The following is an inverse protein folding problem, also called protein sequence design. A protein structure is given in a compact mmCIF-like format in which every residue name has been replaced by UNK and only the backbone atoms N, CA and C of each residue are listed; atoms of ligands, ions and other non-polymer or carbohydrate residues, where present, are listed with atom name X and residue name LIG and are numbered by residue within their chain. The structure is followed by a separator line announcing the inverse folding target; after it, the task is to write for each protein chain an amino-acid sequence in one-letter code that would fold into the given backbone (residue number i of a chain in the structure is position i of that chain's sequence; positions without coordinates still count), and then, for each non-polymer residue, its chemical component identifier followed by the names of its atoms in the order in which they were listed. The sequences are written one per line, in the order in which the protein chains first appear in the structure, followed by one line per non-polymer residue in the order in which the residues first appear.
data_IF_768402541447
#
_entry.id   IF_768402541447
#
_cell.length_a   1.000
_cell.length_b   1.000
_cell.length_c   1.000
_cell.angle_alpha   90.00
_cell.angle_beta   90.00
_cell.angle_gamma   90.00
#
_symmetry.space_group_name_H-M   'P 1'
#
loop_
_entity.id
_entity.type
_entity.pdbx_description
1 polymer ?
#
# COMPACT_ATOMS: atom_id res chain seq x y z
N UNK A 1 8.52 -3.63 -12.63
CA UNK A 1 8.64 -4.38 -11.14
C UNK A 1 9.67 -3.00 -10.42
N UNK A 2 11.07 -2.98 -10.41
CA UNK A 2 11.93 -2.39 -9.59
C UNK A 2 11.53 -0.41 -9.72
N UNK A 3 10.72 0.10 -10.10
CA UNK A 3 9.70 1.32 -10.14
C UNK A 3 8.57 0.78 -9.24
N UNK A 4 7.98 0.30 -8.61
CA UNK A 4 6.60 -0.23 -8.13
C UNK A 4 7.56 -0.22 -6.37
N UNK A 5 8.22 -0.84 -6.36
CA UNK A 5 9.31 -1.28 -4.89
C UNK A 5 9.47 0.16 -4.26
N UNK A 6 8.60 0.34 -3.24
CA UNK A 6 8.88 1.41 -2.25
C UNK A 6 10.01 1.37 -1.66
N UNK A 7 10.25 0.31 -1.45
CA UNK A 7 10.90 0.31 0.00
C UNK A 7 11.70 -0.94 -0.52
N UNK A 8 12.69 -0.95 -1.57
CA UNK A 8 13.58 -2.57 -1.66
C UNK A 8 14.34 -3.46 -0.50
N UNK A 9 13.16 -3.63 0.73
CA UNK A 9 13.62 -4.41 1.33
C UNK A 9 12.85 -5.71 2.20
N UNK A 10 13.01 -6.81 2.60
CA UNK A 10 13.19 -7.73 2.75
C UNK A 10 13.43 -8.47 4.41
N UNK A 11 13.46 -7.85 5.03
CA UNK A 11 14.23 -8.18 7.18
C UNK A 11 13.63 -6.85 7.85
N UNK A 12 13.82 -7.27 8.57
CA UNK A 12 14.16 -5.90 9.89
C UNK A 12 14.87 -5.10 9.86
N UNK A 13 14.97 -3.93 9.31
CA UNK A 13 15.87 -2.82 8.83
C UNK A 13 16.71 -3.11 10.37
N UNK A 14 17.95 -3.28 10.37
CA UNK A 14 18.83 -3.34 11.28
C UNK A 14 19.03 -1.69 11.59
N UNK A 15 18.84 -1.02 12.25
CA UNK A 15 18.39 -0.08 12.87
C UNK A 15 19.77 0.43 13.76
N UNK A 16 20.74 1.00 12.57
CA UNK A 16 21.97 1.48 13.35
C UNK A 16 21.91 2.95 13.56
N UNK A 17 22.36 3.88 14.40
CA UNK A 17 22.06 5.41 14.40
C UNK A 17 22.27 5.94 13.41
N UNK A 18 22.70 5.95 12.76
CA UNK A 18 23.13 6.57 11.51
C UNK A 18 21.80 5.97 10.18
N UNK A 19 21.41 5.05 10.02
CA UNK A 19 20.67 4.54 9.46
C UNK A 19 18.67 4.65 9.41
N UNK A 20 18.97 5.27 10.63
CA UNK A 20 17.31 5.71 11.24
C UNK A 20 16.34 7.05 10.63
N UNK A 21 17.09 7.62 9.37
CA UNK A 21 16.64 8.53 8.74
C UNK A 21 16.90 8.05 7.33
N UNK A 22 16.94 6.61 6.83
CA UNK A 22 16.62 6.16 5.49
C UNK A 22 15.03 5.72 5.39
N UNK A 23 14.29 6.84 4.65
CA UNK A 23 13.23 6.60 4.06
C UNK A 23 12.80 4.93 3.24
N UNK A 24 13.83 4.82 2.87
CA UNK A 24 13.72 3.14 1.89
C UNK A 24 13.45 2.13 2.85
N UNK A 25 13.77 2.32 4.38
CA UNK A 25 13.71 1.14 5.61
C UNK A 25 12.39 1.29 6.45
N UNK A 26 11.74 3.05 6.14
CA UNK A 26 10.75 3.21 7.00
C UNK A 26 9.77 2.02 6.96
N UNK A 27 9.48 1.49 5.72
CA UNK A 27 8.56 0.33 6.19
C UNK A 27 9.06 -1.19 5.36
N UNK A 28 8.79 -2.11 5.92
CA UNK A 28 8.71 -3.71 4.84
C UNK A 28 8.17 -3.35 3.29
N UNK A 29 9.23 -3.76 2.66
CA UNK A 29 8.40 -3.73 1.02
C UNK A 29 8.47 -5.06 0.36
N UNK A 30 8.98 -6.01 0.74
CA UNK A 30 9.03 -7.22 0.32
C UNK A 30 8.98 -8.48 1.27
N UNK A 31 8.18 -9.52 1.13
CA UNK A 31 8.18 -10.72 1.87
C UNK A 31 9.57 -11.35 1.58
N UNK A 32 9.57 -12.04 2.85
CA UNK A 32 10.72 -13.02 2.67
C UNK A 32 10.69 -14.28 1.78
N UNK A 33 9.56 -14.58 1.80
CA UNK A 33 9.38 -15.57 0.13
C UNK A 33 9.88 -14.83 -1.29
N UNK A 34 9.79 -13.88 -1.09
CA UNK A 34 10.10 -13.35 -2.24
C UNK A 34 11.61 -12.28 -2.59
N UNK A 35 12.52 -12.79 -1.59
CA UNK A 35 13.76 -12.59 -1.07
C UNK A 35 14.42 -12.26 -2.85
N UNK A 36 13.99 -13.82 -3.22
CA UNK A 36 15.44 -14.49 -4.84
C UNK A 36 14.60 -13.49 -5.40
N UNK A 37 13.63 -12.67 -6.02
CA UNK A 37 12.72 -12.48 -7.01
C UNK A 37 13.73 -10.51 -6.74
N UNK A 38 13.59 -10.32 -5.05
CA UNK A 38 14.07 -9.09 -4.98
C UNK A 38 15.51 -9.13 -5.42
N UNK A 39 16.16 -9.84 -4.99
CA UNK A 39 18.22 -9.93 -5.45
C UNK A 39 18.06 -9.96 -7.01
N UNK A 40 16.96 -10.72 -7.85
CA UNK A 40 16.91 -10.42 -9.07
C UNK A 40 17.00 -8.88 -9.42
N UNK A 41 15.86 -8.66 -9.05
CA UNK A 41 15.35 -7.05 -9.30
C UNK A 41 16.45 -6.10 -9.12
N UNK A 42 17.39 -6.61 -8.66
CA UNK A 42 18.76 -5.83 -7.76
C UNK A 42 19.22 -5.44 -8.46
N UNK A 43 19.55 -6.74 -9.01
CA UNK A 43 20.85 -7.60 -9.95
C UNK A 43 20.28 -6.87 -11.24
N UNK A 44 19.19 -7.17 -11.48
CA UNK A 44 19.22 -6.70 -12.61
C UNK A 44 19.56 -4.70 -13.56
N UNK A 45 18.54 -4.87 -12.13
CA UNK A 45 18.66 -2.78 -12.33
C UNK A 45 19.71 -2.58 -11.96
N UNK A 46 20.87 -2.83 -11.25
CA UNK A 46 21.95 -2.22 -10.72
C UNK A 46 21.85 -1.53 -9.17
N UNK A 47 21.04 -2.01 -8.24
CA UNK A 47 20.46 -1.63 -7.31
C UNK A 47 20.88 -1.59 -5.72
N UNK A 48 22.01 -2.51 -6.16
CA UNK A 48 23.39 -3.04 -4.87
C UNK A 48 23.79 -1.94 -4.17
N UNK A 49 24.02 -2.12 -3.63
CA UNK A 49 25.22 -1.28 -2.63
C UNK A 49 26.45 -1.76 -1.84
N UNK A 50 27.22 -1.63 -1.17
CA UNK A 50 28.28 -2.44 -0.86
C UNK A 50 27.80 -2.41 0.62
N UNK A 51 27.05 -2.24 1.11
CA UNK A 51 26.75 -2.16 2.21
C UNK A 51 25.90 -3.72 2.83
N UNK A 52 25.33 -3.78 1.45
CA UNK A 52 25.06 -5.07 1.10
C UNK A 52 22.89 -4.94 0.66
N UNK A 53 22.70 -3.68 1.14
CA UNK A 53 21.49 -2.99 0.95
C UNK A 53 20.57 -2.70 -0.34
N UNK A 54 20.16 -2.35 -0.78
CA UNK A 54 19.15 -1.72 -2.08
C UNK A 54 18.62 -0.84 -2.41
N UNK A 55 19.18 -0.04 -3.17
CA UNK A 55 18.85 1.03 -3.51
C UNK A 55 17.60 1.16 -3.88
N UNK A 56 16.21 2.77 -4.04
CA UNK A 56 15.02 2.80 -4.41
C UNK A 56 15.85 2.90 -5.98
N UNK A 57 14.79 2.34 -6.65
CA UNK A 57 14.81 2.53 -8.36
C UNK A 57 14.32 4.01 -8.30
N UNK A 58 15.56 5.01 -9.52
CA UNK A 58 14.97 6.04 -9.51
C UNK A 58 13.37 7.02 -9.97
N UNK A 59 13.22 5.79 -10.57
CA UNK A 59 11.34 5.84 -11.41
C UNK A 59 10.47 5.60 -10.00
N UNK A 60 10.92 4.74 -8.92
CA UNK A 60 9.90 5.01 -7.49
C UNK A 60 9.71 6.30 -7.06
N UNK A 61 11.11 6.69 -6.75
CA UNK A 61 10.66 8.62 -6.48
C UNK A 61 9.36 9.00 -7.10
N UNK A 62 9.26 9.31 -8.51
CA UNK A 62 8.33 9.75 -9.57
C UNK A 62 7.32 9.07 -9.15
N UNK A 63 7.02 7.50 -8.94
CA UNK A 63 5.59 7.06 -8.86
C UNK A 63 5.15 7.18 -7.51
N UNK A 64 6.04 7.61 -6.35
CA UNK A 64 6.06 8.19 -5.03
C UNK A 64 4.87 9.56 -4.75
N UNK A 65 5.84 10.04 -5.55
CA UNK A 65 5.51 11.83 -5.88
C UNK A 65 4.12 12.25 -6.17
N UNK A 66 3.69 10.87 -7.37
CA UNK A 66 2.12 10.77 -8.37
C UNK A 66 0.94 10.64 -7.26
N UNK A 67 1.72 9.16 -6.38
CA UNK A 67 0.94 8.86 -5.11
C UNK A 67 0.23 9.90 -4.22
N UNK A 68 1.25 10.43 -4.33
CA UNK A 68 0.91 11.47 -2.61
C UNK A 68 0.24 12.65 -3.21
N UNK A 69 0.79 13.38 -4.14
CA UNK A 69 -0.31 14.41 -5.42
C UNK A 69 -1.74 14.12 -5.04
N UNK A 70 -1.69 13.12 -5.78
CA UNK A 70 -3.53 12.51 -6.35
C UNK A 70 -3.69 12.51 -4.87
N UNK A 71 -2.89 11.76 -3.51
CA UNK A 71 -3.91 11.61 -2.72
C UNK A 71 -3.95 13.32 -1.55
N UNK A 72 -3.19 13.91 -1.71
CA UNK A 72 -2.82 15.50 -1.47
C UNK A 72 -4.71 16.14 -1.74
N UNK A 73 -4.23 16.11 -3.32
CA UNK A 73 -5.67 17.04 -4.09
C UNK A 73 -6.56 16.39 -4.04
N UNK A 74 -7.05 15.25 -4.60
CA UNK A 74 -8.14 14.43 -4.49
C UNK A 74 -8.75 14.22 -3.44
N UNK A 75 -8.04 14.01 -2.32
CA UNK A 75 -8.72 14.16 -0.91
C UNK A 75 -9.63 15.35 -0.28
N UNK A 76 -8.83 16.77 -0.99
CA UNK A 76 -9.49 17.90 -0.79
C UNK A 76 -11.03 18.11 -1.46
N UNK A 77 -10.64 17.54 -3.21
CA UNK A 77 -12.17 17.41 -3.50
C UNK A 77 -13.24 16.99 -2.93
N UNK A 78 -12.86 15.42 -2.71
CA UNK A 78 -13.86 14.81 -1.94
C UNK A 78 -14.59 15.36 -0.96
N UNK A 79 -13.80 15.71 -0.32
CA UNK A 79 -13.83 16.74 1.30
C UNK A 79 -14.50 17.90 0.67
N UNK A 80 -14.97 18.39 -0.29
CA UNK A 80 -15.69 20.00 -0.76
C UNK A 80 -16.67 19.01 -0.97
N UNK A 81 -16.98 17.83 -2.11
CA UNK A 81 -18.21 17.49 -2.50
C UNK A 81 -18.94 16.66 -1.33
N UNK A 82 -18.22 16.19 -0.43
CA UNK A 82 -18.93 15.75 0.86
C UNK A 82 -19.27 17.41 2.35
N UNK A 83 -18.83 18.63 1.55
CA UNK A 83 -18.96 19.78 2.50
C UNK A 83 -18.54 19.95 3.68
N UNK A 84 -17.15 18.93 4.01
CA UNK A 84 -16.28 18.94 4.98
C UNK A 84 -15.63 20.44 4.96
N UNK A 85 -15.36 20.80 4.12
CA UNK A 85 -14.55 22.11 3.72
C UNK A 85 -15.22 22.90 2.67
N UNK A 86 -14.66 23.98 2.24
CA UNK A 86 -15.09 24.82 0.93
C UNK A 86 -13.01 24.96 0.35
N UNK A 87 -14.06 25.21 -0.76
CA UNK A 87 -12.21 26.02 -1.72
C UNK A 87 -11.43 27.44 -0.38
N UNK A 88 -12.60 28.08 0.18
CA UNK A 88 -12.37 29.38 0.89
C UNK A 88 -10.88 28.56 1.23
N UNK A 89 -11.45 27.51 2.70
CA UNK A 89 -11.17 27.23 3.61
C UNK A 89 -9.32 27.06 3.35
N UNK A 90 -9.08 26.29 2.05
CA UNK A 90 -7.95 25.79 1.23
C UNK A 90 -7.29 26.86 1.06
N UNK A 91 -7.73 27.91 0.75
CA UNK A 91 -6.77 28.83 0.06
C UNK A 91 -6.69 29.72 0.99
N UNK A 92 -7.54 30.18 2.41
CA UNK A 92 -7.21 30.98 3.41
C UNK A 92 -6.29 29.70 3.88
N UNK A 93 -6.10 28.77 4.35
CA UNK A 93 -4.79 27.65 5.22
C UNK A 93 -3.81 28.14 4.25
N UNK A 94 -3.37 28.17 2.86
CA UNK A 94 -2.60 28.74 1.98
C UNK A 94 -2.20 29.88 2.46
N UNK A 95 -2.58 30.71 1.97
CA UNK A 95 -2.66 32.49 2.18
C UNK A 95 -2.18 32.75 3.45
N UNK A 96 -2.85 32.33 4.63
CA UNK A 96 -2.22 32.71 6.02
C UNK A 96 -1.00 31.73 6.92
N UNK A 97 -0.75 30.40 5.68
CA UNK A 97 0.74 30.02 6.05
C UNK A 97 1.79 30.67 5.84
N UNK A 98 2.54 30.88 6.90
CA UNK A 98 4.25 31.92 7.16
C UNK A 98 4.96 31.13 6.48
N UNK A 99 5.22 29.65 6.27
CA UNK A 99 5.86 28.92 5.73
C UNK A 99 5.96 29.35 4.29
N UNK A 100 4.99 29.88 3.20
CA UNK A 100 4.99 29.60 1.81
C UNK A 100 5.15 31.21 1.50
N UNK A 101 5.50 31.35 0.68
CA UNK A 101 6.40 32.76 0.43
C UNK A 101 5.50 33.50 -0.71
N UNK A 102 5.15 34.68 -0.74
CA UNK A 102 4.32 35.69 -1.14
C UNK A 102 4.22 35.03 -2.47
N UNK A 103 5.02 34.87 -2.84
CA UNK A 103 5.57 34.55 -4.94
C UNK A 103 4.69 33.40 -5.22
N UNK A 104 4.66 32.22 -4.13
CA UNK A 104 3.81 31.31 -4.49
C UNK A 104 2.32 31.33 -4.37
N UNK A 105 2.06 32.07 -3.08
CA UNK A 105 0.66 32.18 -2.88
C UNK A 105 -0.03 33.40 -4.33
N UNK A 106 0.80 34.33 -4.54
CA UNK A 106 0.13 35.44 -5.92
C UNK A 106 -0.13 34.30 -6.90
N UNK A 107 1.08 33.24 -7.42
CA UNK A 107 1.36 32.46 -8.61
C UNK A 107 -0.16 31.61 -8.37
N UNK A 108 -0.78 30.97 -7.17
CA UNK A 108 -1.60 30.12 -6.56
C UNK A 108 -2.76 30.98 -7.00
N UNK A 109 -2.83 32.26 -6.53
CA UNK A 109 -4.13 33.35 -6.55
C UNK A 109 -4.04 33.72 -8.27
N UNK A 110 -3.22 34.30 -8.69
CA UNK A 110 -3.43 35.39 -9.68
C UNK A 110 -4.12 34.23 -10.99
N UNK A 111 -4.45 32.86 -11.23
CA UNK A 111 -5.27 32.40 -12.13
C UNK A 111 -6.74 32.31 -11.72
N UNK A 112 -6.84 32.49 -11.17
CA UNK A 112 -8.42 32.28 -10.77
C UNK A 112 -9.91 34.07 -11.39
N UNK A 113 -8.69 34.76 -11.47
CA UNK A 113 -8.88 36.10 -12.25
C UNK A 113 -9.78 36.33 -13.29
N UNK A 114 -9.79 35.01 -14.15
CA UNK A 114 -10.51 35.16 -15.53
C UNK A 114 -12.14 34.43 -15.62
N UNK A 115 -12.20 33.73 -13.92
CA UNK A 115 -13.73 33.16 -14.41
C UNK A 115 -15.18 33.96 -13.46
N UNK A 116 -14.89 35.08 -12.98
CA UNK A 116 -15.66 36.03 -12.25
C UNK A 116 -16.73 36.55 -13.19
N UNK A 117 -17.62 35.47 -13.11
CA UNK A 117 -19.35 35.75 -14.08
C UNK A 117 -19.98 34.55 -13.97
N UNK A 118 -21.03 34.18 -13.32
CA UNK A 118 -21.96 33.44 -13.09
C UNK A 118 -22.20 32.52 -11.98
N UNK A 119 -23.28 32.24 -11.33
CA UNK A 119 -23.67 31.12 -10.36
C UNK A 119 -23.26 29.80 -10.37
N UNK A 120 -22.10 29.50 -11.49
CA UNK A 120 -21.79 28.06 -12.10
C UNK A 120 -20.18 28.08 -11.82
N UNK A 121 -20.19 28.71 -10.67
CA UNK A 121 -18.57 29.84 -10.60
C UNK A 121 -18.07 28.49 -9.65
N UNK A 122 -18.81 27.93 -8.49
CA UNK A 122 -17.47 27.53 -7.58
C UNK A 122 -16.91 26.53 -7.74
N UNK A 123 -17.79 25.27 -8.69
CA UNK A 123 -17.32 23.91 -9.21
C UNK A 123 -16.19 24.50 -10.21
N UNK A 124 -16.52 25.22 -11.40
CA UNK A 124 -15.33 25.76 -12.36
C UNK A 124 -14.19 25.83 -11.58
N UNK A 125 -14.04 26.49 -10.29
CA UNK A 125 -13.31 27.75 -9.65
C UNK A 125 -12.24 26.50 -8.71
N UNK A 126 -12.94 25.34 -8.17
CA UNK A 126 -12.73 24.67 -7.40
C UNK A 126 -11.68 23.69 -8.98
N UNK A 127 -12.32 23.22 -10.40
CA UNK A 127 -11.25 22.85 -11.24
C UNK A 127 -10.26 23.39 -11.18
N UNK A 128 -10.57 24.67 -11.79
CA UNK A 128 -9.52 25.77 -11.85
C UNK A 128 -8.08 25.39 -11.31
N UNK A 129 -8.17 25.83 -9.60
CA UNK A 129 -7.60 25.67 -7.98
C UNK A 129 -7.14 24.03 -8.51
N UNK A 130 -7.63 22.94 -8.30
CA UNK A 130 -7.07 21.77 -7.99
C UNK A 130 -5.97 21.63 -9.93
N UNK A 131 -6.68 22.34 -10.86
CA UNK A 131 -5.32 22.28 -11.85
C UNK A 131 -3.70 22.89 -11.46
N UNK A 132 -4.70 24.36 -11.14
CA UNK A 132 -3.29 24.79 -10.50
C UNK A 132 -2.33 24.08 -9.74
N UNK A 133 -2.85 23.40 -8.13
CA UNK A 133 -2.32 22.54 -7.21
C UNK A 133 -1.38 21.43 -8.05
N UNK A 134 -2.16 20.90 -8.86
CA UNK A 134 -1.49 19.70 -9.47
C UNK A 134 -0.25 20.15 -10.58
N UNK A 135 -0.51 21.41 -11.01
CA UNK A 135 0.78 21.44 -12.31
C UNK A 135 1.77 21.87 -10.96
N UNK A 136 1.46 22.58 -9.81
CA UNK A 136 2.53 23.30 -8.85
C UNK A 136 3.26 22.33 -8.25
N UNK A 137 2.44 21.40 -7.93
CA UNK A 137 3.50 19.79 -7.58
C UNK A 137 4.15 19.16 -8.17
N UNK A 138 3.68 18.85 -9.00
CA UNK A 138 4.44 18.21 -10.23
C UNK A 138 5.41 18.76 -10.78
N UNK A 139 5.72 20.04 -10.85
CA UNK A 139 6.76 20.88 -11.17
C UNK A 139 7.53 20.92 -10.19
N UNK A 140 7.20 21.20 -8.76
CA UNK A 140 8.09 20.68 -7.90
C UNK A 140 8.59 19.28 -7.71
N UNK A 141 8.03 18.60 -8.01
CA UNK A 141 8.69 16.98 -8.46
C UNK A 141 9.60 17.01 -8.90
N UNK A 142 9.46 17.16 -10.60
CA UNK A 142 10.02 17.13 -11.46
C UNK A 142 11.31 17.93 -11.31
N UNK A 143 11.45 19.06 -10.56
CA UNK A 143 12.59 19.73 -10.59
C UNK A 143 13.18 18.97 -9.27
N UNK A 144 12.50 18.80 -8.63
CA UNK A 144 13.57 18.07 -7.37
C UNK A 144 14.17 16.82 -7.42
N UNK A 145 13.56 16.17 -8.48
CA UNK A 145 14.01 14.87 -9.15
C UNK A 145 15.19 14.74 -9.78
N UNK A 146 15.01 16.42 -11.19
CA UNK A 146 16.08 16.41 -11.72
C UNK A 146 17.31 17.48 -11.17
N UNK A 147 17.35 17.90 -10.01
CA UNK A 147 18.40 18.81 -9.62
C UNK A 147 19.04 17.69 -8.48
N UNK A 148 18.07 16.38 -7.95
CA UNK A 148 18.78 15.70 -6.79
C UNK A 148 19.46 14.39 -7.72
N UNK A 149 19.08 14.21 -9.17
CA UNK A 149 19.44 13.14 -9.72
C UNK A 149 20.71 12.13 -9.28
N UNK A 150 22.01 12.63 -8.89
CA UNK A 150 22.93 11.99 -8.60
C UNK A 150 22.81 11.36 -7.27
N UNK A 151 22.34 12.14 -6.66
CA UNK A 151 21.89 11.44 -4.91
C UNK A 151 21.12 10.49 -5.24
N UNK A 152 20.34 10.47 -6.25
CA UNK A 152 19.06 9.61 -6.13
C UNK A 152 19.90 7.78 -6.92
N UNK A 153 20.61 8.38 -7.72
CA UNK A 153 21.17 7.18 -7.96
C UNK A 153 22.36 6.41 -7.59
N UNK A 154 22.87 7.04 -6.66
CA UNK A 154 23.90 7.06 -5.84
C UNK A 154 22.81 6.33 -4.27
N UNK A 155 22.18 6.49 -3.98
CA UNK A 155 20.99 6.14 -2.59
C UNK A 155 21.10 6.75 -1.62
N UNK A 156 21.59 7.90 -1.87
CA UNK A 156 21.77 9.39 -0.52
C UNK A 156 20.71 10.02 -0.52
N UNK A 157 19.15 10.08 -1.81
CA UNK A 157 18.40 10.98 -1.42
C UNK A 157 17.16 10.50 -0.71
N UNK A 158 17.02 11.22 0.40
CA UNK A 158 16.11 10.30 1.52
C UNK A 158 14.67 11.31 2.02
N UNK A 159 14.23 11.97 0.81
CA UNK A 159 13.13 12.60 0.96
C UNK A 159 12.08 12.34 -0.32
N UNK A 160 11.13 12.83 0.12
CA UNK A 160 10.27 12.56 -0.71
C UNK A 160 10.32 13.98 -1.52
N UNK A 161 10.05 13.73 -3.02
CA UNK A 161 9.91 14.20 -4.31
C UNK A 161 9.14 15.88 -3.72
N UNK A 162 8.03 16.25 -3.20
CA UNK A 162 6.99 16.84 -3.04
C UNK A 162 6.97 17.67 -1.64
N UNK A 163 8.36 17.15 -1.25
CA UNK A 163 8.64 17.83 0.62
C UNK A 163 9.81 19.01 -0.07
N UNK A 164 9.38 19.93 -0.61
CA UNK A 164 10.64 21.07 -1.00
C UNK A 164 10.39 21.87 0.44
N UNK A 165 11.03 23.44 -0.15
CA UNK A 165 10.81 24.52 0.94
C UNK A 165 9.75 25.39 0.40
N UNK A 166 8.81 24.90 -0.30
CA UNK A 166 8.02 26.06 -0.69
C UNK A 166 6.59 26.01 0.21
N UNK A 167 6.83 24.71 1.38
CA UNK A 167 5.60 24.82 2.20
C UNK A 167 4.51 23.84 1.42
N UNK A 168 3.73 24.38 0.21
CA UNK A 168 2.20 23.87 -0.19
C UNK A 168 1.85 22.47 0.48
N UNK A 169 2.83 21.61 -0.02
CA UNK A 169 2.67 19.98 0.08
C UNK A 169 2.45 19.75 1.65
N UNK A 170 2.98 20.32 2.70
CA UNK A 170 3.24 19.80 4.05
C UNK A 170 1.95 20.76 4.71
N UNK A 171 1.66 22.34 3.91
CA UNK A 171 0.48 22.94 4.52
C UNK A 171 -1.12 21.98 4.08
N UNK A 172 -1.01 21.36 2.91
CA UNK A 172 -2.37 20.85 2.57
C UNK A 172 -1.92 19.55 3.42
N UNK A 173 -0.83 18.96 3.24
CA UNK A 173 -1.04 17.23 4.54
C UNK A 173 -1.88 17.57 6.00
N UNK A 174 -1.28 18.71 6.45
CA UNK A 174 -1.87 19.15 8.03
C UNK A 174 -3.14 19.59 7.73
N UNK A 175 -3.45 20.22 7.07
CA UNK A 175 -4.80 20.59 6.82
C UNK A 175 -5.80 19.43 6.04
N UNK A 176 -5.63 18.45 5.01
CA UNK A 176 -6.36 16.91 5.68
C UNK A 176 -6.58 16.68 6.57
N UNK A 177 -4.97 16.12 7.42
CA UNK A 177 -5.20 15.79 8.65
C UNK A 177 -6.07 16.17 9.61
N UNK A 178 -5.90 17.30 9.70
CA UNK A 178 -6.95 18.59 10.62
C UNK A 178 -8.83 18.70 10.52
N UNK A 179 -8.80 18.42 9.09
CA UNK A 179 -10.06 18.81 8.61
C UNK A 179 -10.73 17.37 8.04
N UNK A 180 -10.30 16.49 7.34
CA UNK A 180 -10.54 15.69 6.11
C UNK A 180 -10.54 14.60 7.49
N UNK A 181 -9.41 13.85 8.17
CA UNK A 181 -9.28 12.30 8.47
C UNK A 181 -9.07 13.04 9.82
N UNK A 182 -9.50 13.60 10.86
CA UNK A 182 -10.23 13.62 12.01
C UNK A 182 -11.55 13.55 12.24
N UNK A 183 -12.45 13.67 10.65
CA UNK A 183 -13.82 13.49 10.92
C UNK A 183 -14.28 12.08 11.33
N UNK A 184 -14.97 12.13 12.07
CA UNK A 184 -16.35 10.86 12.54
C UNK A 184 -16.44 10.11 11.80
N UNK A 185 -16.80 9.92 10.85
CA UNK A 185 -17.29 9.58 9.98
C UNK A 185 -16.41 8.36 9.39
N UNK A 186 -14.80 9.10 9.18
CA UNK A 186 -13.49 8.37 9.21
C UNK A 186 -12.91 7.00 9.83
N UNK A 187 -13.10 8.09 10.76
CA UNK A 187 -12.72 7.34 12.57
C UNK A 187 -13.31 6.17 12.21
N UNK A 188 -15.15 6.30 12.51
CA UNK A 188 -15.87 5.11 12.69
C UNK A 188 -15.68 3.73 11.83
N UNK A 189 -15.15 4.22 10.54
CA UNK A 189 -14.99 3.57 9.23
C UNK A 189 -13.83 2.39 9.49
N UNK A 190 -12.45 3.52 9.96
CA UNK A 190 -11.68 2.82 9.98
C UNK A 190 -11.24 1.76 11.31
N UNK A 191 -12.38 1.95 12.44
CA UNK A 191 -12.78 1.21 13.56
C UNK A 191 -13.14 -0.11 13.17
N UNK A 192 -13.96 0.21 11.87
CA UNK A 192 -15.10 -0.80 11.78
C UNK A 192 -14.27 -1.66 10.98
N UNK A 193 -12.80 -1.24 9.63
CA UNK A 193 -12.56 -1.95 9.09
C UNK A 193 -11.35 -2.88 9.97
N UNK A 194 -11.06 -2.31 11.38
CA UNK A 194 -9.84 -2.95 11.97
C UNK A 194 -10.74 -4.49 12.80
N UNK A 195 -12.18 -3.91 13.52
CA UNK A 195 -12.76 -5.07 13.86
C UNK A 195 -12.97 -6.53 13.18
N UNK A 196 -13.21 -5.67 11.38
CA UNK A 196 -13.24 -6.64 10.68
C UNK A 196 -12.53 -7.26 10.30
N UNK A 197 -11.29 -6.75 10.01
CA UNK A 197 -9.87 -7.75 9.47
C UNK A 197 -9.84 -8.58 10.58
N UNK A 198 -9.35 -8.01 12.26
CA UNK A 198 -9.47 -8.51 13.25
C UNK A 198 -9.82 -10.16 13.35
N UNK A 199 -11.52 -9.78 13.42
CA UNK A 199 -12.33 -10.69 12.96
C UNK A 199 -12.31 -12.29 12.41
N UNK A 200 -11.57 -11.76 11.00
CA UNK A 200 -11.45 -12.42 10.06
C UNK A 200 -10.19 -13.48 10.27
N UNK A 201 -8.97 -12.40 10.84
CA UNK A 201 -8.15 -13.33 10.94
C UNK A 201 -8.32 -14.16 12.06
N UNK A 202 -8.50 -13.61 13.05
CA UNK A 202 -8.93 -14.66 14.25
C UNK A 202 -9.94 -16.02 13.83
N UNK A 203 -10.69 -15.71 12.92
CA UNK A 203 -11.71 -16.88 12.57
C UNK A 203 -10.72 -18.03 11.75
N UNK A 204 -10.04 -17.62 11.37
CA UNK A 204 -9.21 -18.21 9.65
C UNK A 204 -8.01 -18.84 10.78
N UNK A 205 -7.20 -18.08 11.61
CA UNK A 205 -6.30 -18.93 12.55
C UNK A 205 -6.87 -20.27 13.01
N UNK A 206 -7.89 -19.85 13.82
CA UNK A 206 -8.39 -20.89 15.04
C UNK A 206 -9.17 -21.91 13.49
N UNK A 207 -9.46 -21.76 12.12
CA UNK A 207 -9.70 -23.14 11.59
C UNK A 207 -8.64 -23.65 11.02
N UNK A 208 -7.58 -23.56 10.58
CA UNK A 208 -6.44 -23.80 9.77
C UNK A 208 -5.34 -24.51 10.85
N UNK A 209 -4.99 -23.96 12.42
CA UNK A 209 -4.22 -24.34 13.29
C UNK A 209 -5.56 -25.21 14.06
N UNK A 210 -6.47 -25.64 14.11
CA UNK A 210 -7.11 -26.38 15.16
C UNK A 210 -6.65 -28.14 15.09
N UNK A 211 -6.63 -28.61 15.62
CA UNK A 211 -5.88 -30.26 15.75
C UNK A 211 -6.80 -31.05 15.39
N UNK A 212 -8.59 -30.84 15.30
CA UNK A 212 -9.16 -31.60 14.25
C UNK A 212 -8.96 -31.39 13.01
N UNK A 213 -8.92 -32.20 11.99
CA UNK A 213 -9.28 -32.08 10.55
C UNK A 213 -10.37 -31.77 10.03
N UNK A 214 -11.22 -32.26 10.56
CA UNK A 214 -12.76 -31.55 10.02
C UNK A 214 -12.59 -30.15 10.49
N UNK A 215 -12.34 -29.62 11.32
CA UNK A 215 -12.24 -27.84 11.29
C UNK A 215 -11.34 -27.66 10.12
N UNK A 216 -10.46 -27.96 10.12
CA UNK A 216 -9.20 -27.45 8.93
C UNK A 216 -10.03 -27.73 7.60
N UNK A 217 -10.63 -28.64 7.15
CA UNK A 217 -11.51 -29.14 5.86
C UNK A 217 -12.35 -28.03 5.72
N UNK A 218 -13.37 -27.42 7.01
CA UNK A 218 -14.05 -26.48 6.70
C UNK A 218 -13.36 -25.12 6.71
N UNK A 219 -12.14 -25.13 7.28
CA UNK A 219 -11.59 -23.66 6.88
C UNK A 219 -11.31 -23.92 5.64
N UNK A 220 -10.71 -24.60 5.15
CA UNK A 220 -10.22 -25.04 3.87
C UNK A 220 -10.83 -24.57 2.45
N UNK A 221 -12.49 -25.05 2.78
CA UNK A 221 -13.50 -25.00 1.96
C UNK A 221 -13.61 -23.39 1.92
N UNK A 222 -13.83 -22.43 2.61
CA UNK A 222 -14.22 -21.18 2.57
C UNK A 222 -13.12 -20.28 1.67
N UNK A 223 -12.02 -20.89 1.52
CA UNK A 223 -10.52 -20.07 0.83
C UNK A 223 -11.33 -19.77 -0.72
N UNK A 224 -10.60 -18.97 -1.22
CA UNK A 224 -10.53 -19.09 -2.86
C UNK A 224 -9.21 -20.19 -2.94
N UNK A 225 -10.12 -20.84 -3.83
CA UNK A 225 -9.41 -21.83 -4.56
C UNK A 225 -8.16 -21.95 -5.04
N UNK A 226 -8.10 -20.34 -5.72
CA UNK A 226 -6.61 -20.47 -6.69
C UNK A 226 -5.67 -19.58 -5.71
N UNK A 227 -5.85 -19.17 -4.59
CA UNK A 227 -5.43 -18.88 -3.39
C UNK A 227 -4.36 -20.00 -2.86
N UNK A 228 -5.65 -21.11 -2.53
CA UNK A 228 -5.09 -22.19 -2.13
C UNK A 228 -4.03 -23.15 -2.85
N UNK A 229 -4.51 -23.24 -4.34
CA UNK A 229 -3.84 -24.10 -5.03
C UNK A 229 -2.70 -23.04 -5.60
N UNK A 230 -2.05 -22.04 -5.44
CA UNK A 230 -0.71 -21.48 -5.21
C UNK A 230 -0.16 -21.52 -4.67
N UNK A 231 -0.11 -21.54 -3.11
CA UNK A 231 0.61 -22.39 -2.10
C UNK A 231 0.35 -23.65 -2.06
N UNK A 232 -0.29 -24.63 -2.63
CA UNK A 232 -0.21 -25.91 -2.73
C UNK A 232 1.04 -26.06 -3.95
N UNK A 233 0.73 -25.56 -4.86
CA UNK A 233 1.86 -25.92 -6.07
C UNK A 233 2.97 -25.18 -5.51
N UNK A 234 3.83 -24.20 -4.92
CA UNK A 234 4.52 -24.07 -4.44
C UNK A 234 5.14 -24.97 -3.75
N UNK A 235 4.48 -25.36 -2.50
CA UNK A 235 4.69 -26.25 -1.23
C UNK A 235 4.78 -28.36 -2.02
N UNK A 236 4.31 -27.99 -3.12
CA UNK A 236 4.51 -29.25 -3.54
C UNK A 236 5.94 -29.24 -4.57
N UNK A 237 6.29 -27.97 -5.21
CA UNK A 237 7.53 -27.75 -5.84
C UNK A 237 8.73 -28.12 -4.78
N UNK A 238 8.23 -27.85 -3.78
CA UNK A 238 9.58 -27.44 -2.62
C UNK A 238 9.39 -29.38 -2.22
N UNK A 239 8.65 -29.88 -1.98
CA UNK A 239 8.43 -31.04 -0.94
C UNK A 239 8.12 -32.44 -1.64
N UNK A 240 8.04 -32.15 -2.82
CA UNK A 240 7.28 -33.29 -3.72
C UNK A 240 8.57 -34.45 -3.80
N UNK A 241 9.73 -34.18 -3.56
CA UNK A 241 11.19 -35.15 -3.72
C UNK A 241 11.30 -35.88 -2.26
N UNK A 242 10.58 -35.21 -0.70
CA UNK A 242 10.51 -35.80 0.49
C UNK A 242 9.68 -36.91 0.72
N UNK A 243 10.06 -37.53 1.37
CA UNK A 243 10.18 -39.26 1.66
C UNK A 243 8.72 -39.43 2.41
N UNK A 244 8.72 -38.13 3.66
CA UNK A 244 7.30 -38.47 4.07
C UNK A 244 5.96 -37.73 3.01
N UNK A 245 5.87 -36.75 2.15
CA UNK A 245 5.34 -36.51 1.34
C UNK A 245 5.09 -37.29 0.17
N UNK A 246 5.98 -38.37 -0.14
CA UNK A 246 5.41 -39.42 -1.11
C UNK A 246 4.52 -40.11 -0.22
N UNK A 247 4.89 -41.03 0.68
CA UNK A 247 4.67 -41.67 1.50
C UNK A 247 2.94 -41.03 1.77
N UNK A 248 2.79 -39.98 2.23
CA UNK A 248 1.33 -39.60 2.19
C UNK A 248 0.10 -39.32 1.20
N UNK A 249 0.91 -38.89 0.55
CA UNK A 249 0.20 -38.41 -0.94
C UNK A 249 0.23 -38.93 -2.49
N UNK A 250 1.47 -39.80 -2.47
CA UNK A 250 1.68 -40.71 -3.30
C UNK A 250 2.58 -40.50 -3.87
N UNK A 251 3.59 -40.97 -4.50
CA UNK A 251 5.05 -41.24 -5.55
C UNK A 251 5.07 -40.15 -6.79
N UNK A 252 3.71 -40.88 -7.21
CA UNK A 252 3.57 -39.94 -8.63
C UNK A 252 2.88 -39.13 -8.80
N UNK A 253 2.31 -38.24 -7.96
CA UNK A 253 1.67 -37.05 -8.18
C UNK A 253 2.54 -35.88 -8.95
N UNK A 254 2.11 -35.44 -10.44
CA UNK A 254 2.59 -34.64 -11.29
C UNK A 254 1.87 -33.47 -10.68
N UNK A 255 2.53 -32.41 -11.35
CA UNK A 255 2.02 -31.12 -11.61
C UNK A 255 0.33 -30.89 -12.27
N UNK A 256 0.38 -31.91 -13.38
CA UNK A 256 -1.17 -32.17 -13.90
C UNK A 256 -2.08 -32.77 -12.63
N UNK A 257 -2.06 -33.62 -11.62
CA UNK A 257 -2.80 -33.93 -11.08
C UNK A 257 -2.93 -32.81 -9.33
N UNK A 258 -2.50 -32.15 -9.38
CA UNK A 258 -2.60 -30.92 -8.32
C UNK A 258 -4.07 -30.87 -7.66
N UNK A 259 -5.12 -31.02 -8.58
CA UNK A 259 -6.51 -30.64 -8.20
C UNK A 259 -7.22 -32.44 -7.43
N UNK A 260 -6.39 -33.19 -7.85
CA UNK A 260 -6.67 -34.20 -6.86
C UNK A 260 -5.87 -34.73 -5.35
N UNK A 261 -4.41 -33.95 -5.57
CA UNK A 261 -4.11 -33.56 -4.74
C UNK A 261 -4.73 -32.57 -3.42
N UNK A 262 -5.20 -31.83 -4.35
CA UNK A 262 -5.80 -30.49 -3.30
C UNK A 262 -7.24 -31.33 -2.26
N UNK A 263 -8.29 -32.41 -3.03
CA UNK A 263 -9.10 -32.80 -2.67
C UNK A 263 -8.25 -33.88 -1.00
N UNK A 264 -7.41 -34.52 -1.35
CA UNK A 264 -6.99 -34.92 0.09
C UNK A 264 -5.96 -34.33 1.20
N UNK A 265 -5.40 -33.31 0.09
CA UNK A 265 -3.98 -32.62 1.53
C UNK A 265 -4.94 -31.68 2.50
N UNK A 266 -4.40 -32.47 3.89
CA UNK A 266 -4.61 -31.54 4.99
C UNK A 266 -3.40 -29.63 4.98
N UNK A 267 -4.34 -29.21 5.32
CA UNK A 267 -3.81 -27.79 5.50
C UNK A 267 -2.73 -27.90 6.99
N UNK A 268 -2.63 -29.00 7.90
CA UNK A 268 -1.51 -29.05 8.90
C UNK A 268 -0.59 -29.24 8.30
N UNK A 269 0.09 -30.18 7.06
CA UNK A 269 1.15 -30.43 6.37
C UNK A 269 1.73 -29.05 5.27
N UNK A 270 1.12 -28.00 5.31
CA UNK A 270 1.72 -26.72 5.36
C UNK A 270 2.29 -26.69 6.76
N UNK A 271 3.78 -25.73 5.93
CA UNK A 271 4.42 -25.36 7.57
C UNK A 271 4.06 -23.94 7.75
N UNK A 272 3.88 -23.40 9.33
CA UNK A 272 3.75 -22.15 9.67
C UNK A 272 3.40 -21.32 9.00
N UNK A 273 4.18 -21.11 8.18
CA UNK A 273 4.74 -19.71 7.13
C UNK A 273 3.92 -19.79 6.26
N UNK A 274 3.45 -20.68 5.78
CA UNK A 274 2.64 -21.02 4.14
C UNK A 274 0.64 -21.31 4.72
N UNK A 275 0.55 -21.67 5.91
CA UNK A 275 -0.79 -21.43 6.66
C UNK A 275 -0.92 -19.82 6.91
N UNK A 276 -0.18 -19.45 7.65
CA UNK A 276 -0.18 -17.80 7.30
C UNK A 276 -0.08 -17.09 6.44
N UNK A 277 0.03 -17.23 5.09
CA UNK A 277 0.80 -16.87 3.69
C UNK A 277 -1.13 -16.94 3.53
N UNK A 278 -1.45 -18.43 3.15
CA UNK A 278 -2.56 -18.22 2.89
C UNK A 278 -3.93 -17.51 3.54
N UNK A 279 -3.78 -17.62 4.92
CA UNK A 279 -4.61 -16.44 5.59
C UNK A 279 -4.77 -14.98 4.75
N UNK A 280 -3.15 -14.46 4.98
CA UNK A 280 -2.77 -13.07 4.92
C UNK A 280 -3.48 -13.05 3.25
N UNK A 281 -3.10 -13.77 2.45
CA UNK A 281 -3.45 -13.44 1.29
C UNK A 281 -5.05 -13.54 0.59
N UNK A 282 -5.54 -14.65 1.42
CA UNK A 282 -7.23 -14.14 0.67
C UNK A 282 -7.44 -13.28 2.08
N UNK A 283 -7.17 -12.90 3.06
CA UNK A 283 -7.50 -11.83 3.69
C UNK A 283 -7.43 -10.25 2.90
N UNK A 284 -6.01 -10.14 2.16
CA UNK A 284 -5.32 -9.09 1.29
C UNK A 284 -6.12 -8.58 0.21
N UNK A 285 -6.78 -9.91 -0.44
CA UNK A 285 -7.16 -9.83 -1.88
C UNK A 285 -8.89 -9.46 -1.07
N UNK A 286 -9.63 -9.24 -0.19
CA UNK A 286 -10.80 -9.17 0.37
C UNK A 286 -10.83 -7.32 -0.55
N UNK A 287 -12.67 -7.51 -0.93
CA UNK A 287 -13.11 -5.72 -0.93
C UNK A 287 -13.47 -5.21 0.59
N UNK A 288 -13.53 -4.50 0.41
CA UNK A 288 -14.28 -4.46 2.03
C UNK A 288 -15.71 -4.34 2.48
N UNK A 289 -16.76 -4.44 1.31
CA UNK A 289 -17.79 -4.99 1.18
C UNK A 289 -17.83 -6.81 1.19
N UNK A 290 -16.90 -7.05 0.70
CA UNK A 290 -16.65 -8.37 0.46
C UNK A 290 -16.40 -8.65 2.07
N UNK A 291 -15.19 -8.28 2.56
CA UNK A 291 -15.15 -8.11 4.00
C UNK A 291 -15.68 -8.31 5.00
N UNK A 292 -16.59 -7.47 5.02
CA UNK A 292 -17.54 -6.91 6.13
C UNK A 292 -18.98 -8.16 5.88
N UNK A 293 -19.25 -8.39 4.83
CA UNK A 293 -20.25 -9.56 4.42
C UNK A 293 -19.79 -10.92 5.07
N UNK A 294 -18.49 -11.33 4.79
CA UNK A 294 -17.34 -12.41 5.00
C UNK A 294 -17.66 -12.11 7.03
N UNK A 295 -17.04 -11.56 7.22
CA UNK A 295 -17.00 -11.11 8.66
C UNK A 295 -19.02 -11.40 9.18
N UNK A 296 -19.69 -10.76 8.94
CA UNK A 296 -20.91 -10.87 9.25
C UNK A 296 -21.61 -12.37 9.42
N UNK A 297 -21.37 -13.26 8.45
CA UNK A 297 -21.45 -14.70 7.75
C UNK A 297 -20.47 -15.31 8.61
N UNK A 298 -19.41 -15.64 8.99
CA UNK A 298 -18.63 -16.37 9.87
C UNK A 298 -19.19 -16.06 11.65
N UNK A 299 -19.16 -15.15 11.80
CA UNK A 299 -19.79 -14.30 13.00
C UNK A 299 -21.29 -14.65 13.09
N UNK A 300 -21.62 -15.19 12.61
CA UNK A 300 -23.69 -15.43 12.48
C UNK A 300 -24.01 -14.59 12.69
N UNK A 301 -23.56 -13.48 12.21
CA UNK A 301 -24.40 -11.99 12.62
C UNK A 301 -25.30 -11.83 11.25
N UNK A 302 -25.24 -13.02 10.41
CA UNK A 302 -25.90 -13.08 9.28
C UNK A 302 -26.15 -14.34 8.46
N UNK A 303 -26.94 -15.04 8.01
CA UNK A 303 -27.03 -16.43 7.75
C UNK A 303 -27.76 -16.06 6.42
#
# INVERSE_FOLDING_TARGET
MASTLKYPNYGIPIKTEDENDKISLHKHGVFFTERKTLDDIAKYCKLEQSNGMYKRHPLAFLMEAADSICYLVMDLEDANQKQWLTLNDVKDKIANDPYISDEIKEKLDDNLRTTQGDNISSKKEWVSYRTILLTHLMGVATKNFVQNLEQIEEGTYNKELIEDNDGIAKALKDFSKKKILSKREITSLEITGDAVIVGILNSYIRLLFHTDKNYRDRGKSLFSRSIFMTVLHEHWEEYCADEDFENKYGKDIKIGDLDKLYDKFDVCDFTVEERFRLIRDFVACMTDKFALDHYQKISGQRI
#
